data_IF_466428869287
#
_entry.id   IF_466428869287
#
_cell.length_a   1.000
_cell.length_b   1.000
_cell.length_c   1.000
_cell.angle_alpha   90.00
_cell.angle_beta   90.00
_cell.angle_gamma   90.00
#
_symmetry.space_group_name_H-M   'P 1'
#
loop_
_entity.id
_entity.type
_entity.pdbx_description
1 polymer ?
#
# COMPACT_ATOMS: atom_id res chain seq x y z
N UNK A 1 -9.90 -39.98 27.71
CA UNK A 1 -11.16 -39.41 27.81
C UNK A 1 -10.77 -38.44 28.44
N UNK A 2 -12.14 -37.29 27.60
CA UNK A 2 -12.67 -36.03 28.24
C UNK A 2 -12.86 -35.44 26.93
N UNK A 3 -14.28 -35.05 27.01
CA UNK A 3 -14.80 -34.64 25.64
C UNK A 3 -15.32 -33.85 26.46
N UNK A 4 -16.04 -32.13 25.26
CA UNK A 4 -17.02 -30.90 25.18
C UNK A 4 -16.81 -30.13 26.17
N UNK A 5 -16.98 -28.90 25.80
CA UNK A 5 -18.47 -28.16 24.97
C UNK A 5 -18.27 -26.89 24.74
N UNK A 6 -17.92 -26.66 23.43
CA UNK A 6 -18.59 -25.98 22.42
C UNK A 6 -19.35 -24.27 23.44
N UNK A 7 -19.33 -23.42 22.43
CA UNK A 7 -19.59 -21.79 22.65
C UNK A 7 -18.39 -20.73 22.40
N UNK A 8 -19.45 -19.99 21.27
CA UNK A 8 -20.53 -19.61 20.98
C UNK A 8 -20.24 -18.44 19.79
N UNK A 9 -20.72 -18.18 18.45
CA UNK A 9 -20.58 -17.28 17.39
C UNK A 9 -21.29 -16.18 18.45
N UNK A 10 -21.23 -15.05 17.93
CA UNK A 10 -22.16 -13.41 17.87
C UNK A 10 -22.13 -12.97 16.69
N UNK A 11 -22.85 -12.75 16.04
CA UNK A 11 -22.62 -11.69 15.05
C UNK A 11 -23.59 -11.11 15.48
N UNK A 12 -22.83 -9.55 15.33
CA UNK A 12 -23.67 -8.08 15.67
C UNK A 12 -23.60 -7.25 14.29
N UNK A 13 -24.44 -8.15 13.77
CA UNK A 13 -25.75 -7.41 12.94
C UNK A 13 -26.18 -5.83 13.26
N UNK A 14 -25.83 -5.06 13.11
CA UNK A 14 -26.01 -3.77 13.16
C UNK A 14 -26.67 -2.82 11.98
N UNK A 15 -27.86 -2.87 11.40
CA UNK A 15 -28.53 -1.85 10.67
C UNK A 15 -29.06 -0.83 11.39
N UNK A 16 -28.42 0.40 11.30
CA UNK A 16 -28.71 1.90 12.21
C UNK A 16 -28.92 2.48 10.40
N UNK A 17 -30.27 2.90 10.01
CA UNK A 17 -30.32 3.88 9.03
C UNK A 17 -31.01 5.23 9.65
N UNK A 18 -29.91 6.17 9.90
CA UNK A 18 -30.46 7.42 10.19
C UNK A 18 -30.58 8.45 9.12
N UNK A 19 -31.91 8.86 9.23
CA UNK A 19 -32.95 9.91 8.24
C UNK A 19 -31.92 11.40 8.59
N UNK A 20 -32.18 12.12 7.02
CA UNK A 20 -32.21 13.74 7.33
C UNK A 20 -31.83 14.42 6.36
N UNK A 21 -32.67 14.39 5.40
CA UNK A 21 -32.29 15.89 4.44
C UNK A 21 -33.56 15.71 3.49
N UNK A 22 -34.65 16.93 3.57
CA UNK A 22 -35.55 16.80 2.66
C UNK A 22 -34.58 17.74 1.56
N UNK A 23 -35.60 17.78 0.13
CA UNK A 23 -36.73 18.33 -0.09
C UNK A 23 -37.52 17.74 -1.31
N UNK A 24 -38.43 17.75 -1.38
CA UNK A 24 -39.32 17.75 -2.82
C UNK A 24 -39.26 18.60 -3.84
N UNK A 25 -39.09 17.78 -5.20
CA UNK A 25 -39.15 19.40 -6.26
C UNK A 25 -39.38 18.13 -7.40
N UNK A 26 -40.95 17.98 -7.81
CA UNK A 26 -41.53 17.29 -9.06
C UNK A 26 -41.56 18.21 -10.05
N UNK A 27 -40.89 18.02 -11.66
CA UNK A 27 -41.68 17.91 -13.16
C UNK A 27 -40.73 17.50 -14.29
N UNK A 28 -41.50 17.06 -14.37
CA UNK A 28 -41.93 16.36 -15.62
C UNK A 28 -41.13 16.55 -17.18
N UNK A 29 -41.07 15.47 -17.75
CA UNK A 29 -41.42 14.89 -19.32
C UNK A 29 -40.15 15.84 -20.18
N UNK A 30 -39.36 15.16 -21.05
CA UNK A 30 -39.36 14.90 -22.18
C UNK A 30 -39.54 15.87 -23.37
N UNK A 31 -38.42 16.64 -24.17
CA UNK A 31 -38.41 16.51 -25.46
C UNK A 31 -36.82 16.88 -25.91
N UNK A 32 -36.01 16.22 -26.65
CA UNK A 32 -35.59 16.64 -27.14
C UNK A 32 -35.39 17.33 -28.53
N UNK A 33 -34.60 17.77 -29.20
CA UNK A 33 -33.23 18.28 -29.40
C UNK A 33 -32.38 18.98 -30.49
N UNK A 34 -31.64 19.29 -30.02
CA UNK A 34 -30.13 20.53 -31.06
C UNK A 34 -29.70 21.57 -30.38
N UNK A 35 -28.60 21.93 -29.54
CA UNK A 35 -27.71 22.64 -30.22
C UNK A 35 -26.22 22.45 -29.60
N UNK A 36 -25.60 22.23 -30.33
CA UNK A 36 -24.02 21.85 -30.02
C UNK A 36 -23.19 22.74 -28.99
N UNK A 37 -22.78 22.53 -28.07
CA UNK A 37 -21.25 22.47 -27.74
C UNK A 37 -20.59 22.11 -26.47
N UNK A 38 -19.57 21.93 -26.82
CA UNK A 38 -18.61 20.89 -26.36
C UNK A 38 -18.37 21.31 -25.15
N UNK A 39 -18.67 20.36 -23.76
CA UNK A 39 -17.76 20.60 -22.51
C UNK A 39 -17.38 18.80 -22.05
N UNK A 40 -16.80 18.33 -22.42
CA UNK A 40 -16.35 16.55 -21.97
C UNK A 40 -15.58 17.04 -20.78
N UNK A 41 -16.68 16.66 -19.62
CA UNK A 41 -16.03 16.68 -18.47
C UNK A 41 -16.11 15.27 -18.60
N UNK A 42 -14.72 14.42 -18.86
CA UNK A 42 -14.61 13.30 -18.97
C UNK A 42 -14.31 12.77 -17.71
N UNK A 43 -15.01 12.71 -16.53
CA UNK A 43 -14.49 12.22 -15.23
C UNK A 43 -14.06 10.57 -15.60
N UNK A 44 -12.80 10.97 -16.22
CA UNK A 44 -11.91 9.42 -16.10
C UNK A 44 -11.28 9.09 -14.60
N UNK A 45 -11.97 7.98 -14.02
CA UNK A 45 -11.58 7.72 -12.55
C UNK A 45 -9.96 7.84 -12.21
N UNK A 46 -9.27 8.50 -11.56
CA UNK A 46 -7.66 9.00 -11.53
C UNK A 46 -7.70 8.00 -10.84
N UNK A 47 -7.24 6.63 -12.23
CA UNK A 47 -6.60 5.52 -11.14
C UNK A 47 -5.61 5.74 -10.88
N UNK A 48 -5.45 5.93 -9.35
CA UNK A 48 -4.58 5.68 -8.67
C UNK A 48 -2.86 4.84 -8.87
N UNK A 49 -2.20 5.17 -9.63
CA UNK A 49 -1.13 4.27 -10.18
C UNK A 49 -0.41 3.68 -8.86
N UNK A 50 -0.93 2.87 -8.37
CA UNK A 50 -0.14 2.15 -7.41
C UNK A 50 1.50 2.19 -7.56
N UNK A 51 2.15 3.23 -7.34
CA UNK A 51 3.72 3.31 -7.68
C UNK A 51 4.20 1.96 -6.81
N UNK A 52 4.89 0.79 -7.87
CA UNK A 52 5.17 0.08 -7.38
C UNK A 52 6.89 0.75 -6.53
N UNK A 53 6.90 0.19 -5.30
CA UNK A 53 8.10 -0.02 -4.72
C UNK A 53 8.87 -0.30 -5.24
N UNK A 54 10.43 0.21 -5.35
CA UNK A 54 11.57 -0.58 -5.56
C UNK A 54 12.41 -0.04 -4.16
N UNK A 55 12.86 -1.30 -4.05
CA UNK A 55 13.49 -1.96 -2.98
C UNK A 55 15.05 -2.61 -3.32
N UNK A 56 16.47 -1.34 -3.13
CA UNK A 56 17.90 -1.79 -2.82
C UNK A 56 18.25 -2.44 -1.67
N UNK A 57 18.72 -3.52 -2.09
CA UNK A 57 19.85 -3.89 -0.86
C UNK A 57 21.46 -3.49 -1.05
N UNK A 58 21.49 -2.73 -0.03
CA UNK A 58 23.07 -2.12 0.20
C UNK A 58 23.95 -3.48 0.40
N UNK A 59 25.12 -3.12 -1.00
CA UNK A 59 25.94 -4.73 -0.68
C UNK A 59 27.18 -3.81 0.18
N UNK A 60 27.85 -2.63 -0.19
CA UNK A 60 28.90 -2.07 0.60
C UNK A 60 28.43 -0.80 0.20
N UNK A 61 28.23 -0.36 1.64
CA UNK A 61 28.60 1.52 1.96
C UNK A 61 29.50 2.09 1.52
N UNK A 62 30.66 1.80 2.10
CA UNK A 62 31.93 2.17 1.53
C UNK A 62 32.38 2.58 -0.19
N UNK A 63 31.66 1.91 -0.64
CA UNK A 63 31.41 2.45 -1.95
C UNK A 63 30.42 3.04 -2.32
N UNK A 64 29.40 2.93 -1.80
CA UNK A 64 27.85 3.76 -2.20
C UNK A 64 27.43 2.44 -3.17
N UNK A 65 27.71 0.84 -3.35
CA UNK A 65 26.75 0.65 -3.71
C UNK A 65 25.86 -0.70 -3.64
N UNK A 66 24.49 -0.68 -3.69
CA UNK A 66 23.58 -1.46 -4.01
C UNK A 66 22.99 -2.21 -5.22
N UNK A 67 22.21 -3.38 -4.58
CA UNK A 67 21.76 -4.36 -5.95
C UNK A 67 19.62 -4.32 -5.51
N UNK A 68 19.39 -4.86 -6.72
CA UNK A 68 17.99 -4.72 -6.34
C UNK A 68 17.51 -5.78 -5.82
N UNK A 69 16.71 -6.04 -4.63
CA UNK A 69 16.25 -6.93 -3.89
C UNK A 69 15.09 -7.36 -4.18
N UNK A 70 14.99 -8.15 -5.57
CA UNK A 70 14.24 -8.66 -6.34
C UNK A 70 12.38 -9.97 -5.38
N UNK A 71 13.59 -10.33 -4.43
CA UNK A 71 12.89 -10.91 -3.44
C UNK A 71 12.16 -10.32 -2.03
N UNK A 72 12.19 -8.69 -2.24
CA UNK A 72 11.77 -8.81 -0.93
C UNK A 72 10.98 -8.73 -0.16
N UNK A 73 9.38 -9.07 -1.49
CA UNK A 73 7.99 -9.10 -0.97
C UNK A 73 8.14 -10.45 -0.61
N UNK A 74 9.16 -11.30 -1.23
CA UNK A 74 8.63 -13.01 -0.12
C UNK A 74 9.07 -13.15 1.07
N UNK A 75 10.28 -12.35 0.95
CA UNK A 75 11.43 -12.01 2.47
C UNK A 75 10.27 -11.55 3.73
N UNK A 76 9.53 -10.28 2.91
CA UNK A 76 8.44 -9.65 4.32
C UNK A 76 7.34 -10.98 4.59
N UNK A 77 6.35 -11.27 3.56
CA UNK A 77 5.61 -12.34 3.94
C UNK A 77 6.12 -13.51 5.03
N UNK A 78 7.23 -14.16 4.77
CA UNK A 78 7.89 -15.02 5.35
C UNK A 78 7.98 -14.24 6.97
N UNK A 79 8.62 -13.37 7.13
CA UNK A 79 8.64 -12.87 8.05
C UNK A 79 7.97 -12.18 9.21
N UNK A 80 6.84 -11.79 8.42
CA UNK A 80 5.56 -11.09 9.22
C UNK A 80 5.16 -12.33 9.49
N UNK A 81 4.63 -13.91 8.91
CA UNK A 81 4.10 -14.81 9.27
C UNK A 81 5.11 -15.20 10.15
N UNK A 82 6.45 -14.94 10.37
CA UNK A 82 7.08 -15.48 11.58
C UNK A 82 7.05 -14.44 12.51
N UNK A 83 6.57 -13.43 12.50
CA UNK A 83 6.31 -12.42 13.19
C UNK A 83 7.83 -11.21 13.58
N UNK A 84 8.47 -11.63 13.00
CA UNK A 84 10.12 -11.83 12.88
C UNK A 84 10.06 -10.00 11.84
N UNK A 85 11.48 -9.08 12.10
CA UNK A 85 11.50 -7.60 11.31
C UNK A 85 10.48 -7.19 11.49
N UNK A 86 9.07 -6.81 11.75
CA UNK A 86 7.82 -6.43 11.80
C UNK A 86 8.17 -4.61 11.92
N UNK A 87 8.88 -4.10 12.79
CA UNK A 87 9.58 -3.02 12.75
C UNK A 87 9.92 -2.15 11.87
N UNK A 88 10.96 -2.79 10.88
CA UNK A 88 11.96 -2.68 9.94
C UNK A 88 10.89 -3.15 8.61
N UNK A 89 9.79 -4.05 8.42
CA UNK A 89 9.07 -3.90 7.58
C UNK A 89 8.07 -2.57 6.86
N UNK A 90 7.67 -2.10 8.40
CA UNK A 90 6.52 -0.82 8.95
C UNK A 90 7.53 0.31 7.99
N UNK A 91 8.66 0.33 8.35
CA UNK A 91 9.72 1.63 8.03
C UNK A 91 10.05 1.35 6.34
N UNK A 92 10.07 0.05 5.67
CA UNK A 92 9.85 0.35 4.28
C UNK A 92 8.90 0.48 3.82
N UNK A 93 7.59 0.07 4.41
CA UNK A 93 6.47 0.35 3.86
C UNK A 93 6.41 1.91 3.93
N UNK A 94 6.85 2.55 4.94
CA UNK A 94 6.89 3.90 4.93
C UNK A 94 7.77 4.98 4.02
N UNK A 95 8.55 4.30 3.89
CA UNK A 95 9.59 4.46 2.74
C UNK A 95 9.46 4.30 1.82
N UNK A 96 8.47 3.49 1.29
CA UNK A 96 8.23 2.84 -0.12
C UNK A 96 7.14 3.98 -0.82
N UNK A 97 6.76 4.90 0.07
CA UNK A 97 5.34 6.20 -0.11
C UNK A 97 6.22 7.38 -1.22
N UNK A 98 7.59 7.02 -1.24
CA UNK A 98 8.96 7.94 -2.42
C UNK A 98 8.73 7.11 -3.29
N UNK A 99 8.38 5.82 -3.58
CA UNK A 99 8.53 4.65 -5.04
C UNK A 99 10.37 3.95 -5.19
N UNK A 100 10.97 4.12 -3.58
CA UNK A 100 11.94 3.80 -3.57
C UNK A 100 12.51 3.82 -2.40
N UNK A 101 13.44 2.78 -1.81
CA UNK A 101 13.89 2.72 -0.52
C UNK A 101 15.38 1.53 -0.64
N UNK A 102 16.52 2.19 0.04
CA UNK A 102 17.45 1.49 0.45
C UNK A 102 17.60 0.48 1.90
N UNK A 103 18.10 -0.49 1.60
CA UNK A 103 17.99 -1.18 2.88
C UNK A 103 19.40 -2.12 3.02
N UNK A 104 20.00 -2.30 4.13
CA UNK A 104 20.81 -2.53 4.60
C UNK A 104 21.21 -4.37 5.37
N UNK A 105 21.53 -5.10 5.52
CA UNK A 105 21.60 -6.03 5.94
C UNK A 105 22.86 -6.60 6.62
N UNK A 106 23.47 -6.56 8.01
CA UNK A 106 24.56 -6.62 8.84
C UNK A 106 24.53 -7.92 9.50
N UNK A 107 25.02 -8.40 9.57
CA UNK A 107 25.21 -9.99 10.11
C UNK A 107 24.14 -10.82 10.44
N UNK A 108 23.22 -10.85 9.48
CA UNK A 108 21.91 -11.39 9.19
C UNK A 108 20.97 -10.60 9.67
N UNK A 109 20.78 -9.20 10.03
CA UNK A 109 19.85 -8.21 10.78
C UNK A 109 19.42 -7.27 9.54
N UNK A 110 18.39 -7.19 9.29
CA UNK A 110 17.76 -5.82 8.09
C UNK A 110 18.14 -5.16 9.09
N UNK A 111 18.45 -3.67 8.10
CA UNK A 111 17.91 -2.62 9.06
C UNK A 111 17.75 -1.59 7.54
N UNK A 112 16.87 -0.79 8.23
CA UNK A 112 16.47 0.44 7.39
C UNK A 112 17.04 1.84 8.38
N UNK A 113 17.75 2.74 7.48
CA UNK A 113 17.64 4.05 8.06
C UNK A 113 17.51 5.47 7.32
N UNK A 114 16.83 6.22 7.46
CA UNK A 114 17.18 7.97 6.42
C UNK A 114 18.47 8.39 6.16
N UNK A 115 19.88 7.89 6.72
CA UNK A 115 20.72 8.09 5.84
C UNK A 115 21.04 7.44 4.91
N UNK A 116 20.63 6.11 4.87
CA UNK A 116 20.32 5.42 3.45
C UNK A 116 19.84 6.09 2.45
N UNK A 117 18.60 6.63 3.03
CA UNK A 117 17.96 7.40 1.39
C UNK A 117 18.27 8.49 1.06
N UNK A 118 19.03 9.03 1.82
CA UNK A 118 19.89 10.71 1.37
C UNK A 118 21.04 10.51 0.57
N UNK A 119 21.66 8.94 0.50
CA UNK A 119 22.60 8.55 -0.35
C UNK A 119 22.69 8.57 -1.26
N UNK A 120 23.53 8.78 -2.65
CA UNK A 120 23.65 8.30 -3.80
C UNK A 120 24.19 6.95 -4.07
N UNK A 121 23.20 5.54 -4.56
CA UNK A 121 23.98 4.47 -4.43
C UNK A 121 23.96 4.26 -6.29
N UNK A 122 25.11 3.66 -6.69
CA UNK A 122 24.96 2.73 -7.75
C UNK A 122 24.54 1.57 -7.66
N UNK A 123 23.59 1.46 -8.50
CA UNK A 123 22.97 0.11 -8.43
C UNK A 123 23.96 -0.88 -9.54
N UNK A 124 24.16 -2.31 -9.29
CA UNK A 124 24.81 -2.75 -9.93
C UNK A 124 23.92 -4.18 -9.78
N UNK A 125 23.86 -5.12 -10.91
CA UNK A 125 23.39 -5.84 -11.33
C UNK A 125 24.28 -6.72 -11.12
N UNK A 126 24.10 -8.28 -10.27
CA UNK A 126 25.30 -9.41 -10.06
C UNK A 126 24.74 -10.39 -11.59
#
# INVERSE_FOLDING_TARGET
>A
MGKLLLGGSVLATGTGVGLGGAWLGSSKEDSTPKSLEEESKDSTPEVVEVKKCEVFLIKREADSTANVFSDWERQKQEDLTANRNVDFWKSVDEGCKNGKVYVSKLGGVFKYSLEHQSKNWKIVTE
#
